data_IF_051981524001
#
_entry.id   IF_051981524001
#
_cell.length_a   1.000
_cell.length_b   1.000
_cell.length_c   1.000
_cell.angle_alpha   90.00
_cell.angle_beta   90.00
_cell.angle_gamma   90.00
#
_symmetry.space_group_name_H-M   'P 1'
#
loop_
_entity.id
_entity.type
_entity.pdbx_description
1 polymer ?
#
# COMPACT_ATOMS: atom_id res chain seq x y z
N UNK A 1 -46.21 -16.29 48.09
CA UNK A 1 -47.67 -15.58 47.86
C UNK A 1 -47.14 -14.59 46.71
N UNK A 2 -47.65 -14.33 45.76
CA UNK A 2 -48.92 -14.62 45.31
C UNK A 2 -49.59 -13.11 44.80
N UNK A 3 -49.58 -12.87 43.68
CA UNK A 3 -50.42 -11.59 43.12
C UNK A 3 -50.69 -9.96 43.74
N UNK A 4 -50.93 -9.02 42.77
CA UNK A 4 -51.39 -9.34 41.47
C UNK A 4 -51.44 -7.47 40.88
N UNK A 5 -50.90 -7.67 39.41
CA UNK A 5 -51.81 -6.55 38.82
C UNK A 5 -52.41 -4.73 39.17
N UNK A 6 -52.79 -4.10 38.22
CA UNK A 6 -52.87 -3.69 36.94
C UNK A 6 -51.67 -1.81 36.78
N UNK A 7 -51.72 -1.61 35.50
CA UNK A 7 -51.91 -1.34 34.55
C UNK A 7 -51.17 -0.99 33.30
N UNK A 8 -50.98 0.04 32.47
CA UNK A 8 -51.81 -0.28 31.24
C UNK A 8 -50.87 0.23 30.07
N UNK A 9 -50.57 -0.62 28.64
CA UNK A 9 -49.63 0.08 27.73
C UNK A 9 -50.34 0.70 26.71
N UNK A 10 -49.81 2.46 26.47
CA UNK A 10 -50.35 2.83 25.97
C UNK A 10 -49.28 3.27 24.32
N UNK A 11 -49.49 3.17 23.85
CA UNK A 11 -48.47 3.49 22.05
C UNK A 11 -48.72 2.74 20.98
N UNK A 12 -49.30 1.45 21.43
CA UNK A 12 -49.16 0.04 20.23
C UNK A 12 -50.75 0.03 19.42
N UNK A 13 -51.62 1.17 19.52
CA UNK A 13 -53.03 1.05 18.97
C UNK A 13 -53.34 1.84 17.63
N UNK A 14 -52.16 2.77 17.36
CA UNK A 14 -52.61 3.81 16.17
C UNK A 14 -52.05 3.79 14.63
N UNK A 15 -51.75 2.22 14.64
CA UNK A 15 -51.31 1.67 13.23
C UNK A 15 -51.72 0.83 12.53
N UNK A 16 -52.73 0.07 12.77
CA UNK A 16 -53.20 -1.34 12.22
C UNK A 16 -55.07 -0.86 11.37
N UNK A 17 -55.43 -0.20 12.27
CA UNK A 17 -56.81 0.53 11.54
C UNK A 17 -56.98 0.69 10.23
N UNK A 18 -57.37 0.05 9.33
CA UNK A 18 -58.43 0.47 8.01
C UNK A 18 -57.47 1.42 7.03
N UNK A 19 -56.97 1.64 6.23
CA UNK A 19 -56.55 -0.05 6.10
C UNK A 19 -57.46 -0.40 5.16
N UNK A 20 -58.95 -0.14 4.75
CA UNK A 20 -59.70 -0.83 4.23
C UNK A 20 -61.12 0.14 3.92
N UNK A 21 -61.34 1.58 4.20
CA UNK A 21 -61.86 2.57 3.82
C UNK A 21 -62.23 3.10 2.74
N UNK A 22 -62.51 2.46 1.59
CA UNK A 22 -62.68 3.01 0.18
C UNK A 22 -61.89 3.53 -0.52
N UNK A 23 -60.90 3.23 -1.67
CA UNK A 23 -61.19 1.54 -2.70
C UNK A 23 -62.75 1.81 -3.15
N UNK A 24 -63.35 2.99 -3.00
CA UNK A 24 -65.04 2.64 -3.94
C UNK A 24 -65.25 4.18 -4.20
N UNK A 25 -64.25 5.24 -4.22
CA UNK A 25 -64.29 6.45 -5.22
C UNK A 25 -63.52 6.69 -6.25
N UNK A 26 -62.73 5.65 -6.83
CA UNK A 26 -62.97 4.59 -8.10
C UNK A 26 -64.04 4.55 -8.87
N UNK A 27 -64.88 5.15 -9.38
CA UNK A 27 -65.50 5.40 -10.97
C UNK A 27 -66.09 6.52 -11.32
N UNK A 28 -66.48 7.39 -10.08
CA UNK A 28 -67.17 8.65 -10.90
C UNK A 28 -66.48 10.15 -10.75
N UNK A 29 -65.39 10.58 -11.95
CA UNK A 29 -65.11 11.53 -12.21
C UNK A 29 -63.92 11.08 -13.63
N UNK A 30 -64.48 11.04 -14.57
CA UNK A 30 -63.17 11.03 -15.61
C UNK A 30 -63.30 11.81 -16.75
N UNK A 31 -63.82 13.27 -16.36
CA UNK A 31 -64.02 14.22 -16.75
C UNK A 31 -63.40 15.44 -16.65
N UNK A 32 -62.54 15.16 -15.67
CA UNK A 32 -61.76 16.46 -15.43
C UNK A 32 -60.08 16.03 -15.60
N UNK A 33 -59.97 15.35 -16.38
CA UNK A 33 -59.05 14.86 -16.54
C UNK A 33 -57.56 15.67 -17.61
N UNK A 34 -57.98 16.86 -18.36
CA UNK A 34 -57.48 17.34 -19.46
C UNK A 34 -56.96 18.68 -19.25
N UNK A 35 -57.55 19.48 -17.93
CA UNK A 35 -56.61 20.53 -17.83
C UNK A 35 -55.64 20.55 -17.06
N UNK A 36 -55.39 19.41 -15.83
CA UNK A 36 -54.63 19.19 -14.78
C UNK A 36 -53.67 18.89 -15.29
N UNK A 37 -53.16 18.56 -16.41
CA UNK A 37 -51.80 17.93 -16.68
C UNK A 37 -51.20 18.88 -17.73
N UNK A 38 -51.71 19.96 -17.74
CA UNK A 38 -50.66 20.84 -18.51
C UNK A 38 -50.12 22.07 -17.56
N UNK A 39 -50.86 22.18 -16.08
CA UNK A 39 -49.86 22.87 -14.66
C UNK A 39 -48.92 21.64 -14.28
N UNK A 40 -49.02 20.45 -14.11
CA UNK A 40 -47.66 19.57 -13.55
C UNK A 40 -46.42 19.62 -14.35
N UNK A 41 -46.58 19.81 -16.05
CA UNK A 41 -45.95 19.77 -17.07
C UNK A 41 -44.69 21.06 -17.48
N UNK A 42 -45.40 21.56 -16.67
CA UNK A 42 -45.01 23.44 -16.55
C UNK A 42 -43.35 23.46 -15.19
N UNK A 43 -43.76 23.31 -14.28
CA UNK A 43 -43.05 23.07 -13.04
C UNK A 43 -41.83 22.42 -12.88
N UNK A 44 -41.86 20.87 -13.20
CA UNK A 44 -41.26 19.88 -13.47
C UNK A 44 -40.21 20.35 -14.66
N UNK A 45 -40.59 21.00 -15.30
CA UNK A 45 -39.68 21.66 -17.01
C UNK A 45 -38.92 22.62 -16.55
N UNK A 46 -39.67 23.46 -15.48
CA UNK A 46 -38.58 24.86 -14.77
C UNK A 46 -37.68 24.08 -13.76
N UNK A 47 -37.80 23.16 -12.77
CA UNK A 47 -36.98 22.66 -12.21
C UNK A 47 -36.03 21.91 -12.84
N UNK A 48 -36.08 21.18 -14.09
CA UNK A 48 -35.17 20.52 -14.57
C UNK A 48 -34.15 21.59 -15.03
N UNK A 49 -34.84 22.88 -15.64
CA UNK A 49 -34.25 23.47 -15.83
C UNK A 49 -33.52 24.26 -15.08
N UNK A 50 -33.42 24.92 -13.95
CA UNK A 50 -32.98 25.24 -12.67
C UNK A 50 -31.62 23.80 -12.43
N UNK A 51 -31.98 23.09 -12.60
CA UNK A 51 -31.13 22.04 -12.14
C UNK A 51 -29.90 21.74 -13.32
N UNK A 52 -30.09 22.00 -14.66
CA UNK A 52 -29.24 21.82 -15.54
C UNK A 52 -28.67 23.46 -15.56
N UNK A 53 -29.16 24.36 -15.18
CA UNK A 53 -28.54 25.33 -15.13
C UNK A 53 -27.23 25.60 -13.37
N UNK A 54 -28.02 25.01 -12.76
CA UNK A 54 -26.69 24.74 -11.27
C UNK A 54 -25.98 23.56 -11.69
N UNK A 55 -26.22 22.27 -12.33
CA UNK A 55 -24.99 21.76 -13.36
C UNK A 55 -24.26 22.49 -14.03
N UNK A 56 -24.88 23.24 -15.00
CA UNK A 56 -23.90 23.78 -15.45
C UNK A 56 -23.08 25.15 -15.11
N UNK A 57 -23.41 25.93 -13.95
CA UNK A 57 -22.73 26.59 -13.61
C UNK A 57 -21.69 25.95 -12.23
N UNK A 58 -21.50 24.87 -12.18
CA UNK A 58 -21.42 23.98 -11.26
C UNK A 58 -19.89 23.01 -12.11
N UNK A 59 -20.08 22.95 -13.56
CA UNK A 59 -19.29 22.62 -14.69
C UNK A 59 -18.54 23.57 -15.06
N UNK A 60 -18.96 24.45 -15.70
CA UNK A 60 -18.24 26.05 -15.28
C UNK A 60 -17.28 26.20 -14.49
N UNK A 61 -17.89 26.06 -12.99
CA UNK A 61 -16.55 25.78 -12.10
C UNK A 61 -15.62 24.82 -11.86
N UNK A 62 -15.78 23.87 -12.66
CA UNK A 62 -14.92 22.81 -12.87
C UNK A 62 -14.26 22.48 -13.83
N UNK A 63 -14.51 23.27 -14.74
CA UNK A 63 -13.87 23.41 -16.22
C UNK A 63 -12.84 24.39 -15.94
N UNK A 64 -13.01 25.72 -15.00
CA UNK A 64 -11.94 26.23 -15.07
C UNK A 64 -11.08 26.72 -13.49
N UNK A 65 -11.09 25.24 -13.43
CA UNK A 65 -9.85 24.74 -12.47
C UNK A 65 -9.12 23.54 -13.36
N UNK A 66 -7.76 24.14 -13.51
CA UNK A 66 -7.34 23.54 -14.12
C UNK A 66 -6.69 21.92 -13.66
N UNK A 67 -7.36 20.82 -13.87
CA UNK A 67 -7.12 19.69 -13.52
C UNK A 67 -5.89 19.37 -13.69
N UNK A 68 -5.32 19.91 -15.01
CA UNK A 68 -4.01 19.32 -15.04
C UNK A 68 -2.74 20.29 -14.00
N UNK A 69 -2.56 21.16 -13.69
CA UNK A 69 -2.10 22.44 -12.99
C UNK A 69 -2.41 22.16 -11.56
N UNK A 70 -3.67 21.65 -11.39
CA UNK A 70 -3.48 21.00 -9.62
C UNK A 70 -2.87 20.04 -9.32
N UNK A 71 -3.21 18.63 -10.83
CA UNK A 71 -2.17 17.25 -10.85
C UNK A 71 -0.69 17.57 -10.55
N UNK A 72 0.09 18.84 -11.34
CA UNK A 72 1.23 18.94 -11.62
C UNK A 72 1.49 19.48 -10.20
N UNK A 73 0.86 20.33 -9.66
CA UNK A 73 1.16 20.54 -7.98
C UNK A 73 1.31 19.53 -6.83
N UNK A 74 0.27 18.67 -7.21
CA UNK A 74 -0.10 17.69 -6.47
C UNK A 74 1.68 16.35 -6.12
N UNK A 75 1.97 16.48 -7.82
CA UNK A 75 2.58 15.74 -8.11
C UNK A 75 4.12 16.36 -7.82
N UNK A 76 4.15 17.26 -7.73
CA UNK A 76 5.56 18.13 -7.11
C UNK A 76 5.64 18.32 -5.94
N UNK A 77 4.09 18.30 -5.29
CA UNK A 77 4.20 17.81 -3.61
C UNK A 77 4.75 16.67 -3.20
N UNK A 78 4.41 15.52 -4.26
CA UNK A 78 4.38 13.71 -4.37
C UNK A 78 5.95 13.80 -5.10
N UNK A 79 7.05 13.75 -4.59
CA UNK A 79 8.05 13.67 -5.24
C UNK A 79 8.79 12.87 -4.76
N UNK A 80 7.77 11.39 -5.54
CA UNK A 80 8.46 9.92 -5.86
C UNK A 80 9.61 10.08 -6.17
N UNK A 81 10.30 8.84 -5.75
CA UNK A 81 12.09 8.09 -6.13
C UNK A 81 11.88 8.41 -7.93
N UNK A 82 10.48 7.34 -8.02
CA UNK A 82 10.72 7.02 -9.66
C UNK A 82 9.04 6.61 -9.64
N UNK A 83 8.41 7.36 -11.52
CA UNK A 83 7.27 7.60 -11.77
C UNK A 83 6.33 6.45 -11.05
N UNK A 84 4.91 7.07 -11.19
CA UNK A 84 4.17 5.91 -10.33
C UNK A 84 3.80 4.71 -11.46
N UNK A 85 3.58 4.40 -12.45
CA UNK A 85 3.85 3.61 -13.03
C UNK A 85 4.99 2.20 -13.54
N UNK A 86 5.88 2.52 -12.90
CA UNK A 86 7.10 1.36 -12.29
C UNK A 86 6.67 0.95 -11.18
N UNK A 87 6.44 1.81 -10.23
CA UNK A 87 5.97 1.08 -8.62
C UNK A 87 4.72 -0.05 -9.10
N UNK A 88 3.42 0.52 -10.16
CA UNK A 88 2.63 -0.56 -10.48
C UNK A 88 3.30 -1.37 -11.25
N UNK A 89 4.05 -1.34 -12.46
CA UNK A 89 4.43 -2.33 -13.13
C UNK A 89 5.13 -3.44 -12.55
N UNK A 90 6.29 -3.38 -11.60
CA UNK A 90 6.59 -4.22 -10.56
C UNK A 90 6.17 -4.64 -9.49
N UNK A 91 4.80 -4.16 -9.40
CA UNK A 91 3.63 -4.90 -8.35
C UNK A 91 4.09 -4.82 -6.42
N UNK A 92 5.24 -3.90 -6.66
CA UNK A 92 5.32 -3.82 -5.34
C UNK A 92 4.41 -3.23 -3.91
N UNK A 93 3.74 -2.75 -4.47
CA UNK A 93 1.94 -2.25 -3.98
C UNK A 93 0.84 -3.69 -3.70
N UNK A 94 1.33 -4.50 -4.21
CA UNK A 94 0.53 -5.42 -4.10
C UNK A 94 1.02 -6.82 -2.97
N UNK A 95 0.19 -6.86 -1.62
CA UNK A 95 0.46 -7.13 -0.63
C UNK A 95 0.15 -8.97 -0.76
N UNK A 96 -0.12 -9.67 0.38
CA UNK A 96 -0.81 -10.64 0.31
C UNK A 96 -2.20 -10.83 1.27
N UNK A 97 -3.45 -11.80 0.94
CA UNK A 97 -4.34 -12.31 1.72
C UNK A 97 -4.42 -11.86 3.08
N UNK A 98 -3.82 -12.41 3.79
CA UNK A 98 -3.23 -11.93 4.94
C UNK A 98 -2.83 -10.63 5.38
N UNK A 99 -3.18 -10.01 6.51
CA UNK A 99 -2.70 -8.44 7.13
C UNK A 99 -2.24 -8.29 8.38
N UNK A 100 -1.59 -8.38 8.61
CA UNK A 100 -1.20 -8.56 10.09
C UNK A 100 -1.81 -7.09 10.85
N UNK A 101 -2.02 -6.95 12.21
CA UNK A 101 -1.95 -6.18 12.47
C UNK A 101 -1.32 -5.01 12.24
N UNK A 102 0.03 -5.31 13.05
CA UNK A 102 1.20 -4.11 12.70
C UNK A 102 1.15 -3.01 11.07
N UNK A 103 1.56 -3.87 10.23
CA UNK A 103 1.16 -3.99 8.91
C UNK A 103 -0.05 -3.03 8.05
N UNK A 104 -1.85 -2.93 8.88
CA UNK A 104 -2.54 -2.53 8.56
C UNK A 104 -2.32 -1.14 8.28
N UNK A 105 -1.55 -0.27 8.55
CA UNK A 105 -1.06 1.44 8.57
C UNK A 105 -0.65 1.17 7.09
N UNK A 106 0.00 0.45 6.38
CA UNK A 106 0.45 0.81 5.09
C UNK A 106 -0.38 0.28 3.97
N UNK A 107 -1.76 -0.35 4.27
CA UNK A 107 -2.18 -1.19 3.54
C UNK A 107 -3.48 0.12 3.12
N UNK A 108 -3.54 0.36 2.24
CA UNK A 108 -4.63 1.49 1.29
C UNK A 108 -5.98 0.52 0.95
N UNK A 109 -6.02 -0.20 0.67
CA UNK A 109 -7.67 -0.70 0.45
C UNK A 109 -7.18 -2.37 0.41
N UNK A 110 -8.21 -3.41 0.40
CA UNK A 110 -8.35 -4.66 -0.04
C UNK A 110 -9.35 -4.83 -1.37
N UNK A 111 -8.73 -5.74 -2.54
CA UNK A 111 -9.25 -6.06 -3.64
C UNK A 111 -10.18 -7.08 -3.62
N UNK A 112 -11.00 -7.13 -4.44
CA UNK A 112 -11.92 -8.14 -4.88
C UNK A 112 -11.16 -9.65 -4.41
N UNK A 113 -9.55 -9.58 -4.70
CA UNK A 113 -9.30 -11.38 -4.56
C UNK A 113 -8.50 -11.40 -3.18
N UNK A 114 -9.33 -10.41 -2.22
CA UNK A 114 -8.92 -10.17 -0.69
C UNK A 114 -7.26 -9.66 -1.02
N UNK A 115 -6.62 -9.54 -1.86
CA UNK A 115 -5.54 -9.08 -1.62
C UNK A 115 -5.59 -7.64 -0.90
N UNK A 116 -4.18 -7.47 -0.07
CA UNK A 116 -4.54 -6.02 0.44
C UNK A 116 -3.40 -5.44 -0.42
N UNK A 117 -4.26 -4.14 -0.74
CA UNK A 117 -2.92 -3.37 -1.86
C UNK A 117 -2.37 -2.67 -0.48
N UNK A 118 -1.18 -1.67 -0.85
CA UNK A 118 0.05 -1.28 -0.08
C UNK A 118 -0.51 0.13 -0.47
N UNK A 119 0.38 1.43 0.12
CA UNK A 119 -0.04 3.15 -0.74
C UNK A 119 1.40 3.14 -0.81
N UNK A 120 1.49 3.41 -2.19
CA UNK A 120 2.50 3.68 -3.01
C UNK A 120 3.79 5.30 -2.23
N UNK A 121 3.03 5.73 -1.80
CA UNK A 121 3.70 7.13 -1.06
C UNK A 121 4.01 6.85 -0.31
N UNK A 122 3.74 5.83 1.10
CA UNK A 122 4.07 5.53 2.12
C UNK A 122 5.27 4.30 1.96
N UNK A 123 4.91 3.67 0.96
CA UNK A 123 6.51 2.77 0.20
C UNK A 123 7.78 3.81 0.10
N UNK A 124 7.56 4.54 -0.64
CA UNK A 124 8.27 6.00 -1.21
C UNK A 124 9.16 6.36 0.01
N UNK A 125 8.51 6.66 0.87
CA UNK A 125 8.98 7.60 2.13
C UNK A 125 9.63 7.18 3.01
N UNK A 126 9.36 5.55 3.21
CA UNK A 126 10.09 4.69 3.56
C UNK A 126 11.22 4.20 2.88
N UNK A 127 11.24 4.13 2.09
CA UNK A 127 12.46 3.67 1.09
C UNK A 127 13.42 5.17 1.60
N UNK A 128 12.97 6.47 1.00
CA UNK A 128 13.64 7.60 1.47
C UNK A 128 14.41 7.29 3.00
N UNK A 129 13.72 7.02 4.11
CA UNK A 129 14.35 6.90 5.28
C UNK A 129 15.05 5.53 5.37
N UNK A 130 14.83 4.07 4.48
CA UNK A 130 15.81 3.53 4.46
C UNK A 130 17.24 4.02 3.92
N UNK A 131 17.16 4.28 2.83
CA UNK A 131 18.33 5.24 2.08
C UNK A 131 19.15 6.16 3.06
N UNK A 132 18.30 7.50 3.93
CA UNK A 132 19.00 7.77 4.96
C UNK A 132 19.59 7.17 5.59
N UNK A 133 18.78 6.03 6.63
CA UNK A 133 19.06 5.19 7.63
C UNK A 133 20.50 4.36 6.81
N UNK A 134 20.32 4.10 5.99
CA UNK A 134 22.02 2.99 5.48
C UNK A 134 23.07 4.09 5.02
N UNK A 135 22.82 4.64 4.47
CA UNK A 135 23.85 5.65 4.14
C UNK A 135 24.92 6.42 5.26
N UNK A 136 24.43 6.09 6.32
CA UNK A 136 25.47 6.42 7.84
C UNK A 136 26.56 5.04 8.18
N UNK A 137 26.21 4.12 7.90
CA UNK A 137 27.16 2.70 7.77
C UNK A 137 27.71 2.69 6.79
N UNK A 138 28.99 2.02 6.64
CA UNK A 138 30.42 1.94 5.88
C UNK A 138 29.74 0.66 4.79
N UNK A 139 30.10 0.12 3.95
CA UNK A 139 30.15 -0.76 2.46
C UNK A 139 30.09 -2.27 3.77
N UNK A 140 30.95 -2.42 4.57
CA UNK A 140 32.01 -3.41 5.30
C UNK A 140 30.97 -3.26 6.72
N UNK A 141 30.52 -2.38 6.93
CA UNK A 141 29.07 -2.96 8.35
C UNK A 141 28.26 -3.02 7.94
N UNK A 142 27.48 -3.10 6.55
CA UNK A 142 26.58 -3.77 6.15
C UNK A 142 26.77 -4.67 5.63
N UNK A 143 25.16 -5.38 5.98
CA UNK A 143 25.21 -7.14 4.96
C UNK A 143 23.40 -6.81 4.90
N UNK A 144 23.47 -7.53 3.22
CA UNK A 144 22.03 -8.04 2.56
C UNK A 144 22.19 -9.61 3.26
N UNK A 145 20.71 -10.06 3.66
CA UNK A 145 20.59 -11.50 3.82
C UNK A 145 18.92 -11.89 2.71
N UNK A 146 19.28 -12.29 1.77
CA UNK A 146 18.46 -12.28 1.15
C UNK A 146 18.46 -14.23 0.21
N UNK A 147 17.22 -14.89 1.30
CA UNK A 147 17.61 -16.37 0.93
C UNK A 147 16.30 -16.76 0.26
N UNK A 148 15.47 -15.63 -0.22
CA UNK A 148 14.71 -15.61 -1.18
C UNK A 148 15.12 -15.94 -2.96
N UNK A 149 15.17 -16.89 -3.40
CA UNK A 149 15.08 -17.30 -4.63
C UNK A 149 14.76 -15.71 -5.85
N UNK A 150 13.93 -15.61 -5.53
CA UNK A 150 13.18 -14.17 -6.08
C UNK A 150 14.12 -12.94 -6.36
N UNK A 151 14.86 -12.85 -5.60
CA UNK A 151 15.84 -12.09 -5.12
C UNK A 151 17.32 -12.05 -5.30
N UNK A 152 17.50 -12.95 -5.34
CA UNK A 152 19.14 -13.66 -5.50
C UNK A 152 19.69 -12.55 -6.94
N UNK A 153 19.26 -12.71 -8.32
CA UNK A 153 19.96 -12.00 -9.00
C UNK A 153 19.91 -10.71 -8.81
N UNK A 154 19.13 -9.80 -8.20
CA UNK A 154 19.50 -8.48 -7.93
C UNK A 154 19.48 -7.66 -6.76
N UNK A 155 19.93 -8.91 -5.41
CA UNK A 155 20.76 -8.94 -4.50
C UNK A 155 22.43 -9.25 -5.05
N UNK A 156 22.42 -9.97 -5.81
CA UNK A 156 24.30 -9.52 -6.38
C UNK A 156 24.74 -8.57 -7.05
N UNK A 157 23.66 -7.75 -7.89
CA UNK A 157 23.83 -6.46 -8.54
C UNK A 157 23.99 -5.53 -7.67
N UNK A 158 22.75 -5.70 -6.59
CA UNK A 158 23.23 -4.06 -5.03
C UNK A 158 24.42 -4.74 -4.45
N UNK A 159 24.94 -6.11 -4.59
CA UNK A 159 26.38 -6.23 -3.87
C UNK A 159 27.76 -5.42 -5.03
N UNK A 160 27.41 -5.74 -6.11
CA UNK A 160 28.25 -5.66 -7.76
C UNK A 160 28.17 -3.61 -7.19
N UNK A 161 27.21 -3.38 -7.07
CA UNK A 161 26.77 -1.71 -7.34
C UNK A 161 26.98 -1.16 -5.87
N UNK A 162 27.43 -1.70 -4.63
CA UNK A 162 27.40 -0.89 -2.85
C UNK A 162 28.12 -0.96 -2.72
N UNK A 163 29.04 -2.43 -3.26
CA UNK A 163 30.46 -3.03 -2.23
C UNK A 163 29.80 -3.78 -1.11
N UNK A 164 28.09 -3.75 -0.33
CA UNK A 164 28.01 -4.61 0.36
C UNK A 164 27.85 -6.04 0.30
N UNK A 165 28.25 -6.29 1.47
CA UNK A 165 28.45 -7.96 1.49
C UNK A 165 26.72 -8.65 1.66
N UNK A 166 26.51 -9.67 0.48
CA UNK A 166 25.39 -10.24 0.63
C UNK A 166 25.31 -11.46 0.72
N UNK A 167 24.24 -12.38 1.26
CA UNK A 167 24.27 -13.33 1.66
C UNK A 167 22.60 -14.26 1.13
N UNK A 168 22.85 -14.62 -0.65
CA UNK A 168 21.85 -15.32 -1.49
C UNK A 168 21.53 -16.41 -0.98
N UNK A 169 21.84 -17.54 -1.45
CA UNK A 169 21.27 -19.11 -1.17
C UNK A 169 21.39 -19.35 0.10
N UNK A 170 22.34 -19.18 1.14
CA UNK A 170 22.59 -19.76 2.09
C UNK A 170 23.16 -18.95 3.26
N UNK A 171 22.48 -18.63 4.26
CA UNK A 171 23.02 -17.73 5.64
C UNK A 171 23.33 -18.79 6.29
N UNK A 172 24.84 -18.61 6.79
CA UNK A 172 25.83 -19.77 7.82
C UNK A 172 24.77 -19.13 9.31
N UNK A 173 24.77 -19.76 9.90
CA UNK A 173 23.76 -19.87 11.21
C UNK A 173 25.02 -19.36 12.34
N UNK A 174 24.76 -18.43 13.25
CA UNK A 174 26.02 -18.20 13.93
C UNK A 174 26.55 -17.32 13.68
N UNK A 175 26.47 -17.09 12.03
CA UNK A 175 27.75 -15.83 11.55
C UNK A 175 27.83 -14.81 12.32
N UNK A 176 26.85 -13.94 13.00
CA UNK A 176 27.23 -13.09 13.97
C UNK A 176 27.37 -13.12 15.27
N UNK A 177 27.55 -14.07 15.98
CA UNK A 177 27.14 -14.42 17.25
C UNK A 177 28.57 -15.56 18.13
N UNK A 178 28.83 -16.70 16.69
CA UNK A 178 30.60 -17.19 16.74
C UNK A 178 31.44 -16.86 16.50
N UNK A 179 32.59 -16.50 17.28
CA UNK A 179 33.33 -16.07 16.73
C UNK A 179 34.70 -16.78 16.11
N UNK A 180 33.94 -18.03 16.32
CA UNK A 180 35.26 -18.86 15.90
C UNK A 180 34.74 -19.73 14.68
N UNK A 181 34.00 -19.23 13.79
CA UNK A 181 33.56 -19.24 12.46
C UNK A 181 34.26 -18.97 11.64
N UNK A 182 34.97 -19.48 10.79
CA UNK A 182 35.89 -18.54 9.18
C UNK A 182 34.70 -17.48 8.91
N UNK A 183 33.45 -18.26 8.80
CA UNK A 183 32.64 -17.08 8.29
C UNK A 183 31.95 -16.17 9.02
N UNK A 184 32.47 -15.79 10.35
CA UNK A 184 32.17 -14.86 11.34
C UNK A 184 32.22 -13.52 10.80
N UNK A 185 31.19 -12.80 11.11
CA UNK A 185 31.19 -11.14 10.22
C UNK A 185 30.32 -10.37 11.76
N UNK A 186 31.08 -9.62 11.55
CA UNK A 186 29.93 -8.37 12.85
C UNK A 186 29.65 -7.05 12.03
N UNK A 187 28.85 -7.27 11.15
CA UNK A 187 27.53 -6.09 10.71
C UNK A 187 27.54 -5.28 11.53
N UNK A 188 27.41 -3.48 11.75
CA UNK A 188 26.51 -3.11 12.44
C UNK A 188 24.71 -2.65 11.63
N UNK A 189 24.94 -2.67 10.82
CA UNK A 189 23.39 -2.68 9.95
C UNK A 189 23.30 -4.41 9.62
N UNK A 190 22.04 -4.98 9.42
CA UNK A 190 21.29 -6.17 8.94
C UNK A 190 20.19 -5.68 8.07
N UNK A 191 20.14 -6.16 6.61
CA UNK A 191 18.91 -5.98 5.71
C UNK A 191 18.52 -7.07 5.67
N UNK A 192 17.14 -7.45 6.08
CA UNK A 192 16.57 -8.66 6.05
C UNK A 192 15.65 -8.73 5.03
N UNK A 193 15.26 -9.98 4.14
CA UNK A 193 14.67 -9.65 3.12
C UNK A 193 12.97 -10.24 3.34
N UNK A 194 12.99 -11.34 4.17
CA UNK A 194 11.30 -11.77 4.69
C UNK A 194 11.86 -12.07 5.96
N UNK A 195 11.22 -11.54 6.82
CA UNK A 195 11.64 -12.13 8.28
C UNK A 195 11.09 -13.77 8.66
N UNK A 196 10.35 -13.71 7.45
CA UNK A 196 10.08 -15.64 7.63
C UNK A 196 11.04 -16.35 7.44
N UNK A 197 11.68 -16.10 6.46
CA UNK A 197 12.54 -17.09 5.45
C UNK A 197 13.98 -16.96 6.34
N UNK A 198 14.66 -15.28 6.48
CA UNK A 198 15.24 -14.68 7.28
C UNK A 198 15.11 -15.03 8.65
N UNK A 199 14.58 -15.84 9.21
CA UNK A 199 14.52 -15.70 10.74
C UNK A 199 15.72 -15.75 11.62
N UNK A 200 16.19 -16.70 10.77
CA UNK A 200 17.45 -17.04 11.73
C UNK A 200 18.50 -16.01 11.91
N UNK A 201 18.92 -15.47 10.54
CA UNK A 201 19.80 -14.21 10.83
C UNK A 201 19.02 -12.37 11.25
N UNK A 202 17.70 -12.52 11.47
CA UNK A 202 16.94 -11.61 11.97
C UNK A 202 17.15 -11.91 13.88
N UNK A 203 16.90 -13.41 14.22
CA UNK A 203 16.92 -13.83 15.60
C UNK A 203 18.68 -13.62 16.04
N UNK A 204 19.84 -14.02 15.16
CA UNK A 204 21.00 -13.77 15.56
C UNK A 204 21.15 -11.84 15.77
N UNK A 205 20.97 -11.45 14.46
CA UNK A 205 20.86 -9.68 14.75
C UNK A 205 20.27 -9.11 15.99
N UNK A 206 19.09 -9.73 16.62
CA UNK A 206 18.51 -8.99 17.47
C UNK A 206 19.14 -9.90 18.96
N UNK A 207 20.29 -10.83 18.66
CA UNK A 207 20.74 -11.26 20.43
C UNK A 207 22.21 -10.58 20.69
N UNK A 208 22.52 -9.90 19.17
CA UNK A 208 23.73 -9.85 19.24
C UNK A 208 23.50 -7.71 18.89
N UNK A 209 22.21 -7.21 19.28
CA UNK A 209 21.94 -5.98 19.17
C UNK A 209 22.03 -5.47 18.12
N UNK A 210 22.64 -5.71 16.95
CA UNK A 210 22.34 -4.61 15.54
C UNK A 210 21.86 -4.35 15.25
N UNK A 211 21.85 -3.38 13.81
CA UNK A 211 20.15 -2.67 13.46
C UNK A 211 19.69 -3.53 12.60
N UNK A 212 18.47 -3.36 12.49
CA UNK A 212 17.88 -4.09 11.33
C UNK A 212 16.95 -3.42 10.48
N UNK A 213 16.97 -3.23 9.22
CA UNK A 213 16.33 -2.69 8.16
C UNK A 213 15.49 -4.13 7.68
N UNK A 214 14.19 -3.48 7.57
CA UNK A 214 13.66 -4.78 7.23
C UNK A 214 12.63 -4.96 6.08
N UNK A 215 12.66 -5.25 4.55
CA UNK A 215 11.39 -5.90 4.19
C UNK A 215 10.48 -6.54 4.60
N UNK A 216 9.19 -5.77 4.14
CA UNK A 216 7.82 -6.26 5.15
C UNK A 216 6.88 -6.36 4.12
N UNK A 217 6.09 -7.92 3.81
CA UNK A 217 4.90 -7.77 3.21
C UNK A 217 3.63 -7.82 4.29
N UNK A 218 2.66 -7.52 3.94
CA UNK A 218 1.06 -7.75 4.53
C UNK A 218 1.29 -8.72 5.72
N UNK A 219 1.80 -9.92 5.51
CA UNK A 219 1.59 -10.94 6.45
C UNK A 219 2.51 -10.97 7.54
N UNK A 220 3.96 -10.25 7.15
CA UNK A 220 5.18 -10.33 8.07
C UNK A 220 4.73 -9.54 9.41
N UNK A 221 5.51 -9.77 10.38
CA UNK A 221 5.92 -8.80 11.96
C UNK A 221 6.93 -8.05 11.91
N UNK A 222 6.32 -6.85 11.84
CA UNK A 222 7.64 -5.58 12.46
C UNK A 222 7.97 -5.45 13.44
N UNK A 223 7.64 -5.85 14.34
CA UNK A 223 7.91 -5.55 15.93
C UNK A 223 9.52 -5.89 16.14
N UNK A 224 10.54 -6.73 15.09
CA UNK A 224 11.88 -6.43 15.45
C UNK A 224 12.63 -5.95 14.77
N UNK A 225 11.71 -4.94 13.79
CA UNK A 225 12.59 -3.98 13.29
C UNK A 225 13.11 -2.45 13.51
N UNK A 226 14.24 -2.20 13.55
CA UNK A 226 14.72 -0.67 13.68
C UNK A 226 13.74 0.32 12.47
N UNK A 227 14.05 -0.37 11.52
CA UNK A 227 13.39 0.69 9.76
C UNK A 227 12.40 -0.45 9.19
N UNK A 228 11.54 0.05 8.92
CA UNK A 228 10.53 -1.31 7.64
C UNK A 228 10.61 -0.12 6.51
N UNK A 229 10.48 -1.10 4.83
CA UNK A 229 10.54 -0.97 4.01
C UNK A 229 9.61 -1.71 3.69
N UNK A 230 7.70 -1.42 3.81
CA UNK A 230 6.40 -1.57 3.51
C UNK A 230 6.61 -2.57 1.78
N UNK A 231 6.65 -3.20 1.06
CA UNK A 231 7.25 -4.06 -0.19
C UNK A 231 6.30 -5.23 -0.33
N UNK A 232 6.20 -5.48 -1.83
CA UNK A 232 6.05 -7.23 -1.64
C UNK A 232 7.44 -7.61 -1.87
N UNK A 233 7.57 -8.96 -1.10
CA UNK A 233 8.87 -9.17 -0.51
C UNK A 233 8.91 -10.68 -1.50
N UNK A 234 8.25 -11.07 -2.08
CA UNK A 234 8.13 -12.11 -2.95
C UNK A 234 8.14 -12.20 -4.26
N UNK A 235 7.53 -10.88 -5.18
CA UNK A 235 8.02 -11.12 -6.16
C UNK A 235 9.67 -10.34 -6.55
N UNK A 236 9.95 -10.99 -7.54
CA UNK A 236 11.33 -10.92 -7.73
C UNK A 236 11.75 -9.01 -8.61
N UNK A 237 11.38 -8.59 -9.61
CA UNK A 237 10.45 -7.14 -9.99
C UNK A 237 10.23 -6.66 -8.88
N UNK A 238 9.62 -6.74 -7.95
CA UNK A 238 9.58 -5.64 -6.81
C UNK A 238 10.56 -5.98 -5.45
N UNK A 239 11.43 -7.02 -5.27
CA UNK A 239 12.40 -6.60 -4.64
C UNK A 239 13.79 -6.22 -5.51
N UNK A 240 13.89 -6.58 -6.89
CA UNK A 240 14.63 -5.42 -7.61
C UNK A 240 14.41 -4.46 -7.66
N UNK A 241 13.31 -3.62 -8.22
CA UNK A 241 13.23 -2.04 -7.72
C UNK A 241 13.56 -1.17 -6.13
N UNK A 242 13.52 -2.55 -5.12
CA UNK A 242 13.47 -2.01 -4.11
C UNK A 242 15.47 -1.74 -3.69
N UNK A 243 15.72 -2.59 -4.00
CA UNK A 243 17.23 -2.77 -4.00
C UNK A 243 17.63 -2.04 -4.89
N UNK A 244 17.30 -1.52 -6.14
CA UNK A 244 18.09 -0.57 -7.07
C UNK A 244 17.83 0.81 -6.75
N UNK A 245 16.60 1.39 -6.31
CA UNK A 245 16.64 2.21 -5.11
C UNK A 245 16.97 2.26 -4.40
N UNK A 246 17.73 1.33 -3.44
CA UNK A 246 18.11 1.56 -2.47
C UNK A 246 19.86 1.40 -2.64
N UNK A 247 20.75 0.69 -3.30
CA UNK A 247 21.90 1.50 -4.11
C UNK A 247 22.07 2.81 -4.74
N UNK A 248 21.12 3.40 -5.49
CA UNK A 248 21.26 4.31 -6.13
C UNK A 248 20.84 5.18 -5.34
N UNK A 249 20.30 5.66 -4.22
CA UNK A 249 20.31 6.27 -3.10
C UNK A 249 21.44 6.27 -2.06
N UNK A 250 21.69 5.25 -2.24
CA UNK A 250 23.00 5.24 -1.22
C UNK A 250 24.53 5.49 -1.88
N UNK A 251 24.66 5.06 -2.93
CA UNK A 251 25.95 5.75 -4.22
C UNK A 251 25.48 7.37 -3.93
N UNK A 252 24.67 7.74 -4.32
CA UNK A 252 23.76 9.52 -4.47
C UNK A 252 24.42 10.04 -3.14
N UNK A 253 24.02 9.52 -1.90
CA UNK A 253 24.43 10.16 -0.53
C UNK A 253 25.47 10.15 -0.13
N UNK A 254 26.34 8.90 -0.63
CA UNK A 254 27.83 8.90 0.06
C UNK A 254 28.65 9.12 -1.40
N UNK A 255 28.66 9.74 -2.15
CA UNK A 255 29.43 10.02 -3.31
C UNK A 255 30.14 9.20 -3.99
N UNK A 256 29.87 7.70 -4.08
CA UNK A 256 30.42 7.09 -4.79
C UNK A 256 30.44 7.25 -6.30
N UNK A 257 31.63 6.71 -6.76
CA UNK A 257 31.03 6.39 -8.63
C UNK A 257 29.99 5.55 -8.87
N UNK A 258 29.21 6.05 -9.87
CA UNK A 258 28.08 5.38 -10.19
C UNK A 258 28.39 3.95 -11.46
N UNK A 259 30.02 3.97 -11.69
CA UNK A 259 30.55 3.19 -12.39
C UNK A 259 29.67 1.78 -12.65
N UNK A 260 29.70 1.09 -11.39
CA UNK A 260 29.07 0.07 -11.19
C UNK A 260 27.48 -0.25 -11.31
N UNK A 261 26.45 0.77 -11.36
CA UNK A 261 25.12 0.39 -10.82
C UNK A 261 24.83 0.40 -12.35
N UNK A 262 24.11 -0.81 -12.75
CA UNK A 262 23.92 -1.41 -13.71
C UNK A 262 22.22 -0.85 -13.99
N UNK A 263 21.83 -0.76 -15.11
CA UNK A 263 20.09 -0.41 -15.32
C UNK A 263 19.08 -0.99 -14.61
N UNK A 264 18.18 -0.35 -14.32
CA UNK A 264 16.65 -0.47 -13.50
C UNK A 264 16.30 -1.51 -13.91
N UNK A 265 16.57 -2.00 -15.55
CA UNK A 265 15.49 -3.21 -16.19
C UNK A 265 16.63 -4.46 -15.50
N UNK A 266 18.00 -4.55 -15.68
CA UNK A 266 18.60 -5.55 -15.18
C UNK A 266 18.35 -6.07 -13.65
N UNK A 267 18.04 -5.02 -12.72
CA UNK A 267 17.51 -5.31 -11.39
C UNK A 267 16.18 -6.01 -11.07
N UNK A 268 15.20 -5.45 -12.32
CA UNK A 268 13.64 -5.92 -12.53
C UNK A 268 13.71 -7.38 -13.27
N UNK A 269 14.85 -7.45 -13.97
CA UNK A 269 15.21 -8.92 -14.99
C UNK A 269 15.32 -10.07 -13.81
N UNK A 270 14.14 -10.83 -14.30
CA UNK A 270 13.87 -12.48 -13.66
C UNK A 270 14.19 -13.46 -14.12
N UNK A 271 15.22 -14.52 -14.38
CA UNK A 271 16.05 -15.36 -15.14
C UNK A 271 14.64 -16.77 -15.46
N UNK A 272 13.32 -16.22 -15.42
CA UNK A 272 12.10 -17.55 -15.09
C UNK A 272 11.22 -16.68 -16.51
N UNK A 273 11.69 -15.96 -16.73
CA UNK A 273 10.47 -15.72 -18.20
C UNK A 273 11.27 -14.91 -19.27
N UNK A 274 12.01 -15.67 -20.01
CA UNK A 274 12.32 -14.99 -21.81
C UNK A 274 10.89 -15.14 -22.23
N UNK A 275 10.64 -14.32 -22.82
CA UNK A 275 9.39 -13.52 -23.60
C UNK A 275 8.77 -14.62 -25.02
#
# INVERSE_FOLDING_TARGET
MVKSKEDKPLEKVSKIKEGKTKAKEKAGKLEESEDNLKKRTSDRSVLLKEIKEKAKKLQEKIEGVDTKVIKEELDKKRQLLIPLEDYVKTGIHLGTRVITPDMKKFVYRRRADSIGVLNTSLIDEHIKRAIDFMSKYSPEEVVLICKRESGWQAAVLFSKATGIKVFTKKYPAGMMTNTQLEAFYEPELVIVTDPWVDRNSLNDALKTGKKILMLADTNNFIKKADHIIPCNNKGGKSLGLVYYLLAKGYIEKRKLSDDSLESMNSFIAYDGQEE
#
